data_IF_854360891043
#
_entry.id   IF_854360891043
#
_cell.length_a   1.000
_cell.length_b   1.000
_cell.length_c   1.000
_cell.angle_alpha   90.00
_cell.angle_beta   90.00
_cell.angle_gamma   90.00
#
_symmetry.space_group_name_H-M   'P 1'
#
loop_
_entity.id
_entity.type
_entity.pdbx_description
1 polymer ?
#
# COMPACT_ATOMS: atom_id res chain seq x y z
N UNK A 1 -15.15 13.73 -1.67
CA UNK A 1 -14.06 13.22 -2.33
C UNK A 1 -14.30 11.38 -1.74
N UNK A 2 -14.39 10.71 -0.40
CA UNK A 2 -14.33 9.88 -0.34
C UNK A 2 -15.32 8.37 -0.96
N UNK A 3 -16.58 8.76 -1.20
CA UNK A 3 -17.12 8.30 -2.26
C UNK A 3 -16.83 7.80 -3.72
N UNK A 4 -15.77 8.53 -4.16
CA UNK A 4 -15.21 8.46 -5.31
C UNK A 4 -14.56 7.64 -5.13
N UNK A 5 -13.37 7.86 -3.64
CA UNK A 5 -12.39 7.20 -3.48
C UNK A 5 -12.12 5.90 -3.76
N UNK A 6 -13.64 5.79 -2.63
CA UNK A 6 -13.79 4.11 -2.60
C UNK A 6 -14.07 2.98 -3.82
N UNK A 7 -14.90 4.02 -4.52
CA UNK A 7 -15.46 3.11 -5.84
C UNK A 7 -14.33 2.82 -6.80
N UNK A 8 -13.55 3.80 -6.66
CA UNK A 8 -12.19 3.15 -7.86
C UNK A 8 -11.65 2.14 -7.16
N UNK A 9 -11.02 2.42 -5.73
CA UNK A 9 -10.57 1.29 -5.18
C UNK A 9 -11.19 -0.21 -5.49
N UNK A 10 -12.55 0.15 -4.60
CA UNK A 10 -13.29 -1.38 -5.20
C UNK A 10 -13.59 -1.96 -6.69
N UNK A 11 -13.30 -1.04 -7.63
CA UNK A 11 -12.97 -1.57 -9.39
C UNK A 11 -11.83 -1.79 -9.53
N UNK A 12 -10.36 -1.34 -8.83
CA UNK A 12 -8.68 -1.42 -9.19
C UNK A 12 -9.03 -3.07 -8.30
N UNK A 13 -9.76 -3.32 -7.03
CA UNK A 13 -9.76 -4.59 -5.91
C UNK A 13 -10.15 -5.72 -7.55
N UNK A 14 -11.35 -5.66 -8.26
CA UNK A 14 -12.06 -6.34 -8.88
C UNK A 14 -11.53 -6.63 -10.20
N UNK A 15 -10.33 -5.73 -10.47
CA UNK A 15 -9.45 -5.75 -11.98
C UNK A 15 -8.31 -6.67 -10.96
N UNK A 16 -7.58 -6.68 -9.88
CA UNK A 16 -6.49 -7.65 -9.55
C UNK A 16 -7.26 -8.83 -9.55
N UNK A 17 -8.01 -8.83 -8.44
CA UNK A 17 -8.81 -10.23 -8.26
C UNK A 17 -9.20 -11.31 -9.66
N UNK A 18 -9.47 -10.19 -10.65
CA UNK A 18 -9.27 -10.73 -12.11
C UNK A 18 -8.05 -11.47 -12.99
N UNK A 19 -7.07 -11.22 -12.01
CA UNK A 19 -5.72 -11.38 -12.20
C UNK A 19 -5.25 -12.67 -11.68
N UNK A 20 -6.04 -13.61 -10.60
CA UNK A 20 -6.24 -14.58 -10.61
C UNK A 20 -5.64 -15.85 -11.21
N UNK A 21 -4.77 -16.66 -11.36
CA UNK A 21 -4.24 -17.43 -12.09
C UNK A 21 -2.77 -17.45 -13.10
N UNK A 22 -2.55 -16.38 -13.10
CA UNK A 22 -1.54 -16.12 -13.54
C UNK A 22 -0.42 -16.34 -12.17
N UNK A 23 1.03 -16.96 -12.79
CA UNK A 23 2.05 -16.29 -11.90
C UNK A 23 2.35 -15.31 -11.18
N UNK A 24 2.99 -15.57 -10.03
CA UNK A 24 2.68 -14.53 -8.78
C UNK A 24 3.38 -13.45 -8.75
N UNK A 25 4.77 -13.74 -9.87
CA UNK A 25 5.61 -12.89 -10.17
C UNK A 25 4.80 -11.64 -11.18
N UNK A 26 4.27 -11.86 -12.49
CA UNK A 26 3.41 -11.66 -13.57
C UNK A 26 2.30 -10.74 -12.70
N UNK A 27 1.36 -11.57 -11.82
CA UNK A 27 0.30 -11.00 -11.29
C UNK A 27 0.99 -9.73 -10.13
N UNK A 28 2.30 -9.58 -9.85
CA UNK A 28 2.83 -8.30 -9.15
C UNK A 28 3.04 -7.35 -9.46
N UNK A 29 3.36 -8.29 -11.25
CA UNK A 29 3.75 -6.64 -12.17
C UNK A 29 2.79 -5.91 -12.61
N UNK A 30 1.57 -6.33 -13.08
CA UNK A 30 0.35 -6.21 -13.57
C UNK A 30 -0.38 -5.48 -12.47
N UNK A 31 -0.41 -5.76 -11.37
CA UNK A 31 -1.01 -5.15 -10.21
C UNK A 31 -0.55 -3.62 -9.84
N UNK A 32 0.67 -3.70 -9.95
CA UNK A 32 2.02 -2.38 -9.55
C UNK A 32 0.81 -1.48 -10.58
N UNK A 33 1.26 -1.97 -11.98
CA UNK A 33 0.51 -0.88 -12.92
C UNK A 33 -1.00 -0.58 -13.05
N UNK A 34 -1.88 -1.70 -12.49
CA UNK A 34 -2.98 -1.14 -11.99
C UNK A 34 -2.90 -0.43 -11.11
N UNK A 35 -2.66 -0.06 -10.19
CA UNK A 35 -2.40 0.46 -8.83
C UNK A 35 -1.75 1.89 -9.19
N UNK A 36 -0.74 2.26 -10.01
CA UNK A 36 -0.13 2.83 -10.32
C UNK A 36 -1.18 4.06 -11.10
N UNK A 37 -1.84 3.51 -12.18
CA UNK A 37 -2.96 4.09 -12.70
C UNK A 37 -4.06 4.88 -12.20
N UNK A 38 -4.65 3.99 -11.41
CA UNK A 38 -5.12 4.45 -9.95
C UNK A 38 -5.10 5.63 -9.02
N UNK A 39 -3.35 5.57 -8.69
CA UNK A 39 -2.98 6.40 -8.24
C UNK A 39 -2.68 7.86 -8.60
N UNK A 40 -2.32 8.09 -10.50
CA UNK A 40 -2.72 8.96 -10.77
C UNK A 40 -3.97 9.65 -10.86
N UNK A 41 -5.10 8.62 -11.15
CA UNK A 41 -6.30 9.31 -11.30
C UNK A 41 -6.51 10.01 -10.01
N UNK A 42 -6.15 8.95 -8.81
CA UNK A 42 -6.80 10.07 -7.30
C UNK A 42 -5.98 11.32 -7.30
N UNK A 43 -4.79 11.24 -7.73
CA UNK A 43 -3.72 12.42 -8.02
C UNK A 43 -4.70 13.51 -8.29
N UNK A 44 -4.94 13.24 -9.68
CA UNK A 44 -4.97 14.09 -11.01
C UNK A 44 -6.76 15.03 -9.89
N UNK A 45 -7.70 13.87 -9.50
CA UNK A 45 -8.71 14.21 -8.93
C UNK A 45 -8.35 15.50 -7.99
N UNK A 46 -7.79 15.09 -7.07
CA UNK A 46 -7.40 15.88 -5.80
C UNK A 46 -6.77 17.25 -6.37
N UNK A 47 -5.71 16.92 -7.28
CA UNK A 47 -5.06 18.54 -7.88
C UNK A 47 -6.53 19.56 -8.42
N UNK A 48 -7.24 18.92 -9.02
CA UNK A 48 -8.41 19.61 -9.66
C UNK A 48 -9.43 19.94 -8.67
N UNK A 49 -9.98 19.16 -7.95
CA UNK A 49 -11.05 19.73 -7.23
C UNK A 49 -10.13 20.32 -5.25
N UNK A 50 -9.45 20.22 -5.32
CA UNK A 50 -8.89 20.29 -3.53
C UNK A 50 -9.46 19.46 -2.92
N UNK A 51 -9.01 19.56 -1.49
CA UNK A 51 -9.64 19.47 -0.15
C UNK A 51 -10.77 20.64 0.00
N UNK A 52 -12.17 20.02 0.75
CA UNK A 52 -13.24 20.78 1.27
C UNK A 52 -12.81 21.49 2.73
N UNK A 53 -12.19 21.34 2.96
CA UNK A 53 -11.83 21.28 4.47
C UNK A 53 -10.65 20.56 5.22
N UNK A 54 -9.98 21.06 5.99
CA UNK A 54 -8.89 20.25 7.15
C UNK A 54 -8.90 19.07 7.00
N UNK A 55 -10.00 18.98 7.45
CA UNK A 55 -10.71 17.53 7.95
C UNK A 55 -10.87 16.49 6.80
N UNK A 56 -11.25 16.98 5.65
CA UNK A 56 -11.40 16.16 4.23
C UNK A 56 -9.96 15.74 4.15
N UNK A 57 -9.18 16.93 3.77
CA UNK A 57 -7.06 16.66 3.83
C UNK A 57 -6.73 15.67 4.98
N UNK A 58 -7.27 15.40 6.51
CA UNK A 58 -6.13 14.34 7.18
C UNK A 58 -7.15 13.39 6.55
N UNK A 59 -8.52 13.30 6.54
CA UNK A 59 -9.48 12.29 6.23
C UNK A 59 -8.44 11.32 5.12
N UNK A 60 -8.27 12.03 4.10
CA UNK A 60 -7.59 11.73 2.95
C UNK A 60 -6.11 11.15 2.85
N UNK A 61 -5.14 11.48 3.45
CA UNK A 61 -3.55 11.31 4.05
C UNK A 61 -3.80 10.52 5.14
N UNK A 62 -4.88 10.19 6.14
CA UNK A 62 -4.81 9.10 7.34
C UNK A 62 -5.46 7.91 7.19
N UNK A 63 -6.42 7.79 6.07
CA UNK A 63 -6.83 6.93 6.18
C UNK A 63 -7.29 6.24 4.62
N UNK A 64 -7.16 7.49 3.73
CA UNK A 64 -7.91 7.20 2.16
C UNK A 64 -6.50 6.39 1.57
N UNK A 65 -5.64 7.33 1.66
CA UNK A 65 -4.39 7.34 0.78
C UNK A 65 -3.49 6.02 1.12
N UNK A 66 -3.49 5.56 2.62
CA UNK A 66 -2.95 4.22 3.20
C UNK A 66 -3.72 3.18 2.42
N UNK A 67 -5.20 3.10 2.08
CA UNK A 67 -5.87 1.75 1.57
C UNK A 67 -5.38 1.60 0.13
N UNK A 68 -4.78 2.72 -0.66
CA UNK A 68 -4.31 2.69 -1.75
C UNK A 68 -2.43 2.45 -1.70
N UNK A 69 -2.02 2.70 -0.92
CA UNK A 69 -0.85 3.01 -0.78
C UNK A 69 -0.50 1.56 -0.16
N UNK A 70 -1.17 0.90 0.36
CA UNK A 70 -0.94 -0.05 1.43
C UNK A 70 -0.36 -1.46 0.17
N UNK A 71 -1.18 -1.78 -0.79
CA UNK A 71 -1.37 -2.56 -1.72
C UNK A 71 0.04 -2.13 -2.53
N UNK A 72 0.55 -0.68 -3.08
CA UNK A 72 1.09 -0.72 -3.98
C UNK A 72 2.73 -1.79 -3.12
N UNK A 73 2.95 -1.33 -1.88
CA UNK A 73 3.77 -1.70 -0.83
C UNK A 73 3.64 -2.85 -0.98
N UNK A 74 2.56 -3.75 -0.94
CA UNK A 74 2.39 -5.33 -0.84
C UNK A 74 2.84 -5.60 -2.03
N UNK A 75 2.10 -4.74 -3.23
CA UNK A 75 2.62 -6.02 -4.76
C UNK A 75 4.04 -5.56 -5.23
N UNK A 76 4.80 -4.44 -4.45
CA UNK A 76 5.97 -4.22 -4.92
C UNK A 76 7.11 -5.06 -4.01
N UNK A 77 6.72 -5.36 -2.99
CA UNK A 77 7.40 -6.31 -1.88
C UNK A 77 7.48 -7.57 -2.15
N UNK A 78 6.12 -7.62 -3.18
CA UNK A 78 5.95 -9.34 -3.38
C UNK A 78 6.66 -9.58 -4.58
N UNK A 79 6.59 -8.61 -5.72
CA UNK A 79 7.46 -8.50 -7.09
C UNK A 79 9.29 -8.80 -6.53
N UNK A 80 9.72 -8.10 -5.76
CA UNK A 80 11.07 -8.33 -5.31
C UNK A 80 11.47 -9.75 -4.74
N UNK A 81 10.33 -9.97 -3.99
CA UNK A 81 10.59 -11.19 -3.26
C UNK A 81 10.59 -12.53 -4.45
N UNK A 82 9.81 -12.50 -5.27
CA UNK A 82 9.54 -13.74 -6.14
C UNK A 82 10.42 -13.25 -7.48
N UNK A 83 10.92 -12.22 -7.65
CA UNK A 83 12.09 -11.94 -8.78
C UNK A 83 13.40 -12.49 -7.82
N UNK A 84 13.84 -12.48 -6.36
CA UNK A 84 14.88 -12.98 -5.90
C UNK A 84 14.32 -15.01 -5.87
N UNK A 85 13.62 -14.91 -5.65
CA UNK A 85 13.24 -16.48 -5.28
C UNK A 85 13.50 -17.45 -6.59
N UNK A 86 13.50 -16.53 -7.82
CA UNK A 86 13.85 -17.60 -8.91
C UNK A 86 15.46 -18.00 -9.04
N UNK A 87 16.13 -17.05 -9.05
CA UNK A 87 17.46 -17.30 -8.03
C UNK A 87 17.90 -18.34 -7.31
N UNK A 88 17.25 -18.50 -6.67
CA UNK A 88 17.52 -19.67 -5.65
C UNK A 88 17.59 -21.12 -6.13
N UNK A 89 18.57 -21.68 -5.53
CA UNK A 89 18.51 -23.35 -5.95
C UNK A 89 17.97 -24.10 -5.21
N UNK A 90 18.27 -23.79 -3.83
CA UNK A 90 16.82 -25.02 -2.97
C UNK A 90 16.18 -24.13 -1.66
N UNK A 91 15.04 -24.61 -1.44
CA UNK A 91 14.11 -24.17 -0.32
C UNK A 91 14.94 -23.48 0.89
N UNK A 92 16.01 -23.97 1.01
CA UNK A 92 16.49 -23.57 2.61
C UNK A 92 17.05 -22.21 2.30
N UNK A 93 17.76 -21.93 1.27
CA UNK A 93 17.98 -20.22 0.56
C UNK A 93 16.33 -19.50 0.77
N UNK A 94 15.59 -20.08 0.34
CA UNK A 94 14.24 -19.22 0.16
C UNK A 94 13.93 -19.17 2.00
N UNK A 95 13.91 -20.23 2.19
CA UNK A 95 13.54 -20.34 3.97
C UNK A 95 14.77 -18.67 4.74
N UNK A 96 15.68 -18.78 4.69
CA UNK A 96 16.23 -17.55 5.43
C UNK A 96 16.29 -16.21 4.59
N UNK A 97 16.24 -15.65 3.17
CA UNK A 97 15.87 -14.87 2.59
C UNK A 97 14.61 -14.67 3.27
N UNK A 98 13.29 -15.06 3.27
CA UNK A 98 11.92 -15.29 3.53
C UNK A 98 12.26 -14.16 5.41
N UNK A 99 13.33 -15.22 5.92
CA UNK A 99 12.85 -14.73 7.52
C UNK A 99 14.01 -13.54 7.88
N UNK A 100 14.78 -12.86 7.15
CA UNK A 100 15.46 -11.91 6.77
C UNK A 100 14.30 -10.76 6.40
N UNK A 101 13.42 -11.03 4.87
CA UNK A 101 12.54 -9.94 5.36
C UNK A 101 11.71 -9.87 6.56
N UNK A 102 11.11 -10.83 7.30
CA UNK A 102 10.33 -10.51 8.05
C UNK A 102 10.84 -10.37 9.25
N UNK A 103 12.34 -9.92 9.64
CA UNK A 103 13.24 -9.53 10.74
C UNK A 103 13.02 -8.25 9.96
N UNK A 104 13.55 -7.47 8.75
CA UNK A 104 12.90 -6.14 8.45
C UNK A 104 12.03 -5.36 8.71
N UNK A 105 10.80 -6.62 8.42
CA UNK A 105 9.46 -5.73 8.96
C UNK A 105 9.03 -5.59 10.07
N UNK A 106 9.96 -6.29 11.12
CA UNK A 106 9.33 -6.11 12.67
C UNK A 106 10.22 -5.17 12.57
N UNK A 107 11.98 -4.54 12.80
CA UNK A 107 13.11 -3.70 12.94
C UNK A 107 11.80 -2.08 12.05
N UNK A 108 11.56 -1.92 10.89
CA UNK A 108 10.78 -1.24 10.93
C UNK A 108 9.62 -0.69 11.87
N UNK A 109 8.56 -1.56 11.87
CA UNK A 109 7.72 -1.94 12.65
C UNK A 109 8.06 -0.80 14.13
N UNK A 110 9.42 -1.57 14.87
CA UNK A 110 9.91 -0.95 16.13
C UNK A 110 10.04 0.15 16.17
N UNK A 111 11.18 0.69 15.00
CA UNK A 111 11.68 1.80 14.79
C UNK A 111 10.11 3.11 14.56
N UNK A 112 9.19 2.75 14.33
CA UNK A 112 8.04 3.41 14.02
C UNK A 112 6.81 3.06 14.70
N UNK A 113 7.37 2.64 16.48
CA UNK A 113 6.05 2.00 17.12
C UNK A 113 5.48 3.01 17.68
N UNK A 114 5.67 4.26 18.12
CA UNK A 114 5.26 5.24 18.15
C UNK A 114 3.84 5.92 17.29
N UNK A 115 4.59 6.06 15.76
CA UNK A 115 3.36 6.11 14.89
C UNK A 115 2.54 5.06 14.73
N UNK A 116 2.87 3.89 15.06
CA UNK A 116 2.06 2.68 14.85
C UNK A 116 0.92 3.02 15.76
N UNK A 117 1.18 2.87 17.27
CA UNK A 117 0.14 3.05 18.11
C UNK A 117 -0.59 4.12 17.97
N UNK A 118 0.01 5.45 18.30
CA UNK A 118 -0.99 6.42 17.24
C UNK A 118 -2.10 6.51 16.84
N UNK A 119 -1.84 5.80 15.35
CA UNK A 119 -2.77 5.03 14.29
C UNK A 119 -3.60 4.04 15.05
N UNK A 120 -2.87 3.24 15.58
CA UNK A 120 -3.89 1.91 16.03
C UNK A 120 -4.68 2.67 17.08
N UNK A 121 -4.51 3.46 18.27
CA UNK A 121 -5.66 4.13 19.20
C UNK A 121 -6.39 5.04 18.51
N UNK A 122 -6.20 5.37 17.31
CA UNK A 122 -7.44 6.32 16.45
C UNK A 122 -7.31 8.00 17.46
N UNK A 123 -5.94 8.00 17.65
CA UNK A 123 -5.60 9.14 18.46
C UNK A 123 -5.75 10.71 17.60
N UNK A 124 -5.59 11.93 17.66
CA UNK A 124 -6.25 13.20 16.62
C UNK A 124 -5.44 14.21 16.84
N UNK A 125 -4.20 13.99 17.99
CA UNK A 125 -3.94 15.01 18.95
C UNK A 125 -2.94 16.01 18.05
N UNK A 126 -2.25 14.92 16.98
CA UNK A 126 -1.01 15.76 15.93
C UNK A 126 -1.71 15.31 14.48
N UNK A 127 -2.96 14.95 13.79
CA UNK A 127 -3.26 15.18 12.90
C UNK A 127 -3.08 16.44 12.00
N UNK A 128 -3.47 17.53 12.43
CA UNK A 128 -3.28 18.67 11.79
C UNK A 128 -1.81 18.90 11.64
N UNK A 129 -0.54 18.46 12.49
CA UNK A 129 1.14 17.95 11.98
C UNK A 129 1.26 17.28 10.88
N UNK A 130 0.77 16.16 11.01
CA UNK A 130 1.19 15.11 10.63
C UNK A 130 0.94 14.41 8.87
N UNK A 131 -1.20 14.94 9.17
CA UNK A 131 -1.66 14.76 7.90
C UNK A 131 -2.11 15.95 7.16
N UNK A 132 -1.68 17.07 6.95
CA UNK A 132 -1.97 18.88 6.41
C UNK A 132 -1.02 18.67 5.30
#
# INVERSE_FOLDING_TARGET
MKKYFMMIVSELEKEIYSLKGINTLNLSVKAIEIINNVAKKVKEYICCNGFKDIEEEILFFKELKPILYSKLIYYTELKEIESKRVSFVSNEYVRVYLLEHTQRLMDYLNDNIYTYQYLKLGSTFLDAALFT
#
